data_IF_740850604727
#
_entry.id   IF_740850604727
#
_cell.length_a   1.000
_cell.length_b   1.000
_cell.length_c   1.000
_cell.angle_alpha   90.00
_cell.angle_beta   90.00
_cell.angle_gamma   90.00
#
_symmetry.space_group_name_H-M   'P 1'
#
loop_
_entity.id
_entity.type
_entity.pdbx_description
1 polymer ?
#
# COMPACT_ATOMS: atom_id res chain seq x y z
N UNK A 1 -21.05 -6.39 2.65
CA UNK A 1 -19.96 -7.71 1.62
C UNK A 1 -19.50 -8.53 2.43
N UNK A 2 -19.29 -10.07 2.62
CA UNK A 2 -19.25 -11.04 3.41
C UNK A 2 -18.00 -11.30 3.56
N UNK A 3 -17.15 -11.07 4.78
CA UNK A 3 -15.77 -10.88 4.61
C UNK A 3 -15.07 -12.72 5.01
N UNK A 4 -15.74 -13.21 5.04
CA UNK A 4 -15.36 -14.94 4.80
C UNK A 4 -15.67 -15.32 3.79
N UNK A 5 -16.18 -15.12 2.51
CA UNK A 5 -16.63 -15.20 1.33
C UNK A 5 -15.39 -14.49 0.64
N UNK A 6 -14.95 -12.93 0.38
CA UNK A 6 -13.89 -12.59 0.35
C UNK A 6 -12.37 -13.47 0.53
N UNK A 7 -12.33 -14.15 2.01
CA UNK A 7 -11.10 -14.65 1.69
C UNK A 7 -11.59 -15.86 1.10
N UNK A 8 -12.15 -17.06 1.12
CA UNK A 8 -12.36 -17.55 0.43
C UNK A 8 -12.10 -17.40 -1.21
N UNK A 9 -12.34 -16.58 -1.69
CA UNK A 9 -12.42 -16.13 -2.96
C UNK A 9 -10.35 -15.76 -3.56
N UNK A 10 -10.10 -15.09 -2.36
CA UNK A 10 -8.72 -14.68 -2.25
C UNK A 10 -7.83 -15.97 -2.35
N UNK A 11 -8.14 -16.86 -1.34
CA UNK A 11 -7.68 -17.75 -1.16
C UNK A 11 -7.64 -19.12 -2.70
N UNK A 12 -8.75 -19.17 -3.24
CA UNK A 12 -8.29 -19.65 -4.11
C UNK A 12 -8.21 -18.52 -5.54
N UNK A 13 -7.71 -17.46 -5.21
CA UNK A 13 -7.45 -16.63 -6.44
C UNK A 13 -5.85 -16.92 -6.37
N UNK A 14 -5.40 -17.17 -4.97
CA UNK A 14 -3.49 -17.74 -5.07
C UNK A 14 -3.76 -19.00 -5.33
N UNK A 15 -4.43 -20.01 -4.77
CA UNK A 15 -4.07 -20.96 -5.11
C UNK A 15 -4.41 -21.49 -7.10
N UNK A 16 -5.35 -20.80 -7.35
CA UNK A 16 -5.42 -21.26 -9.03
C UNK A 16 -3.94 -20.44 -9.87
N UNK A 17 -3.34 -19.44 -9.24
CA UNK A 17 -2.76 -18.27 -10.05
C UNK A 17 -1.07 -19.00 -9.97
N UNK A 18 -1.00 -19.55 -8.46
CA UNK A 18 0.37 -20.01 -8.00
C UNK A 18 0.97 -21.29 -9.09
N UNK A 19 2.12 -20.74 -9.33
CA UNK A 19 2.71 -21.75 -9.94
C UNK A 19 3.26 -23.48 -9.60
N UNK A 20 2.86 -24.38 -10.22
CA UNK A 20 3.08 -25.33 -9.27
C UNK A 20 4.32 -25.49 -8.64
N UNK A 21 4.72 -25.57 -7.38
CA UNK A 21 5.64 -25.75 -6.15
C UNK A 21 5.97 -24.40 -5.11
N UNK A 22 4.98 -23.10 -6.05
CA UNK A 22 4.99 -21.83 -5.15
C UNK A 22 4.18 -22.15 -4.13
N UNK A 23 5.28 -21.96 -2.83
CA UNK A 23 4.73 -22.30 -1.45
C UNK A 23 3.74 -20.54 -1.30
N UNK A 24 2.80 -20.21 -0.73
CA UNK A 24 1.96 -19.05 -0.62
C UNK A 24 3.40 -18.16 0.29
N UNK A 25 3.25 -16.93 -0.01
CA UNK A 25 4.36 -16.41 0.41
C UNK A 25 4.00 -16.14 1.81
N UNK A 26 5.06 -16.36 2.73
CA UNK A 26 5.10 -16.42 4.27
C UNK A 26 5.28 -15.04 4.73
N UNK A 27 4.60 -14.39 4.85
CA UNK A 27 5.21 -12.40 5.21
C UNK A 27 5.98 -12.48 6.03
N UNK A 28 7.18 -11.86 5.68
CA UNK A 28 8.52 -11.80 6.68
C UNK A 28 8.33 -10.91 8.10
N UNK A 29 8.31 -11.30 9.17
CA UNK A 29 8.07 -10.52 10.17
C UNK A 29 8.40 -9.08 10.54
N UNK A 30 9.13 -8.38 9.80
CA UNK A 30 9.60 -7.34 9.44
C UNK A 30 9.23 -6.23 8.18
N UNK A 31 8.22 -6.58 7.19
CA UNK A 31 7.76 -5.76 6.32
C UNK A 31 7.80 -4.51 6.84
N UNK A 32 8.33 -3.34 6.41
CA UNK A 32 8.91 -2.44 6.42
C UNK A 32 8.03 -1.51 6.17
N UNK A 33 7.21 -2.42 5.22
CA UNK A 33 5.78 -1.53 4.75
C UNK A 33 4.80 -1.43 6.04
N UNK A 34 4.80 -2.18 6.51
CA UNK A 34 3.91 -2.71 7.86
C UNK A 34 3.97 -1.70 9.09
N UNK A 35 5.47 -1.66 9.19
CA UNK A 35 6.06 -1.08 10.60
C UNK A 35 5.65 0.52 10.47
N UNK A 36 5.73 0.82 8.87
CA UNK A 36 5.44 2.44 8.74
C UNK A 36 3.83 2.72 8.75
N UNK A 37 3.17 1.95 7.98
CA UNK A 37 1.35 1.61 7.77
C UNK A 37 1.22 1.61 9.27
N UNK A 38 1.26 1.31 10.34
CA UNK A 38 0.75 1.42 11.54
C UNK A 38 1.51 2.73 12.23
N UNK A 39 1.76 3.82 11.64
CA UNK A 39 2.11 5.11 12.42
C UNK A 39 1.86 6.10 11.20
N UNK A 40 1.16 5.47 9.99
CA UNK A 40 1.11 6.37 9.71
C UNK A 40 2.03 7.05 8.55
N UNK A 41 2.93 6.06 8.23
CA UNK A 41 4.65 6.15 7.72
C UNK A 41 4.02 5.41 6.08
N UNK A 42 4.99 6.25 5.34
CA UNK A 42 5.14 5.46 3.63
C UNK A 42 6.72 5.06 3.96
N UNK A 43 7.24 3.82 3.35
CA UNK A 43 8.11 3.69 3.51
C UNK A 43 9.01 3.58 2.78
N UNK A 44 10.17 4.26 2.06
CA UNK A 44 10.95 4.72 0.98
C UNK A 44 12.18 3.50 0.56
N UNK A 45 12.20 2.70 -0.06
CA UNK A 45 13.20 1.72 -0.28
C UNK A 45 14.44 2.40 -1.04
N UNK A 46 15.29 2.98 -0.32
CA UNK A 46 16.68 3.97 -0.80
C UNK A 46 17.87 2.76 -0.12
N UNK A 47 17.50 1.83 0.99
CA UNK A 47 18.59 1.32 1.12
C UNK A 47 19.38 2.10 2.57
N UNK A 48 18.36 2.88 3.11
CA UNK A 48 18.56 3.19 4.27
C UNK A 48 17.17 3.61 5.21
N UNK A 49 16.29 2.66 5.36
CA UNK A 49 14.97 2.55 5.80
C UNK A 49 14.51 3.93 6.22
N UNK A 50 14.01 4.85 5.22
CA UNK A 50 13.41 6.14 4.92
C UNK A 50 11.91 6.11 5.28
N UNK A 51 11.62 6.41 6.43
CA UNK A 51 10.07 6.90 6.07
C UNK A 51 9.79 7.83 6.21
N UNK A 52 8.30 8.25 5.81
CA UNK A 52 7.81 9.58 5.32
C UNK A 52 6.78 9.79 6.14
N UNK A 53 6.68 10.50 7.24
CA UNK A 53 5.54 11.03 8.20
C UNK A 53 4.48 11.93 7.50
N UNK A 54 2.92 11.03 7.69
CA UNK A 54 1.51 11.77 7.43
C UNK A 54 1.08 11.97 8.69
N UNK A 55 0.23 13.07 9.13
CA UNK A 55 -0.86 12.55 9.68
C UNK A 55 -2.38 11.78 9.54
N UNK A 56 -2.26 11.91 8.06
CA UNK A 56 -3.14 10.32 7.98
C UNK A 56 -3.12 9.92 6.68
N UNK A 57 -2.94 8.80 6.19
CA UNK A 57 -2.62 8.30 4.85
C UNK A 57 -3.39 8.47 3.37
N UNK A 58 -4.82 9.63 4.18
CA UNK A 58 -5.60 9.69 3.49
C UNK A 58 -4.92 11.17 2.57
N UNK A 59 -3.60 11.83 3.37
CA UNK A 59 -2.91 12.95 2.76
C UNK A 59 -1.81 12.45 2.16
N UNK A 60 -1.53 11.73 2.03
CA UNK A 60 -0.17 11.45 1.12
C UNK A 60 -0.26 12.40 -0.19
N UNK A 61 0.93 13.29 -0.71
CA UNK A 61 1.05 13.66 -1.87
C UNK A 61 1.98 12.41 -2.65
N UNK A 62 1.00 12.40 -3.82
CA UNK A 62 1.52 11.52 -5.04
C UNK A 62 2.28 12.50 -6.17
N UNK A 63 2.70 13.59 -5.47
CA UNK A 63 3.59 14.44 -6.56
C UNK A 63 4.97 13.68 -5.36
N UNK A 64 5.18 13.41 -4.24
CA UNK A 64 6.67 12.85 -3.51
C UNK A 64 7.52 14.52 -3.45
N UNK A 65 6.76 15.37 -2.92
CA UNK A 65 7.60 16.71 -2.30
C UNK A 65 8.59 16.25 -0.94
N UNK A 66 8.07 15.41 -0.88
CA UNK A 66 8.75 14.98 0.78
C UNK A 66 10.52 14.44 0.50
N UNK A 67 11.04 13.98 -0.27
CA UNK A 67 11.92 13.60 -1.35
C UNK A 67 11.87 13.82 -2.46
N UNK A 68 13.08 14.52 -2.68
CA UNK A 68 14.11 15.03 -3.80
C UNK A 68 14.93 13.85 -4.76
N UNK A 69 13.83 13.15 -4.88
CA UNK A 69 14.33 11.68 -5.71
C UNK A 69 13.30 11.35 -6.63
N UNK A 70 13.35 11.26 -7.78
CA UNK A 70 12.55 10.68 -8.90
C UNK A 70 11.98 9.06 -8.18
N UNK A 71 12.69 8.47 -8.01
CA UNK A 71 12.70 6.86 -7.66
C UNK A 71 11.08 6.81 -6.10
N UNK A 72 11.39 8.27 -5.67
CA UNK A 72 10.60 8.34 -4.57
C UNK A 72 9.07 8.43 -4.89
N UNK A 73 8.88 9.51 -5.81
CA UNK A 73 7.15 9.25 -6.51
C UNK A 73 7.24 8.19 -7.42
N UNK A 74 7.99 7.58 -8.13
CA UNK A 74 7.99 6.32 -8.89
C UNK A 74 7.34 4.96 -7.86
N UNK A 75 7.99 4.80 -6.62
CA UNK A 75 7.79 4.28 -5.57
C UNK A 75 6.07 4.25 -5.07
N UNK A 76 5.83 5.82 -5.07
CA UNK A 76 4.81 6.04 -4.47
C UNK A 76 3.08 5.31 -5.35
N UNK A 77 3.41 5.75 -6.44
CA UNK A 77 2.65 5.17 -7.76
C UNK A 77 2.73 3.62 -8.17
N UNK A 78 3.76 2.70 -7.00
CA UNK A 78 3.71 1.41 -7.46
C UNK A 78 3.01 0.31 -6.11
N UNK A 79 2.40 1.77 -5.20
CA UNK A 79 1.75 1.01 -4.13
C UNK A 79 2.12 0.02 -3.32
N UNK A 80 3.38 -0.32 -3.28
CA UNK A 80 4.33 -0.98 -2.88
C UNK A 80 3.75 -1.67 -1.12
N UNK A 81 3.15 -1.33 -0.63
CA UNK A 81 3.00 -1.86 0.55
C UNK A 81 1.47 -2.02 0.64
N UNK A 82 0.26 -2.11 -0.64
CA UNK A 82 -1.02 -2.87 -1.07
C UNK A 82 -1.06 -4.19 -0.46
N UNK A 83 0.01 -5.10 -1.23
CA UNK A 83 0.25 -6.65 -0.88
C UNK A 83 0.21 -7.31 1.05
N UNK A 84 1.18 -5.98 1.15
CA UNK A 84 1.91 -6.18 2.74
C UNK A 84 0.71 -5.94 3.59
N UNK A 85 -0.16 -4.79 3.65
CA UNK A 85 -1.43 -4.41 3.76
C UNK A 85 -2.43 -5.73 3.28
N UNK A 86 -2.81 -6.41 2.65
CA UNK A 86 -3.35 -7.63 2.17
C UNK A 86 -3.18 -8.73 3.41
N UNK A 87 -1.92 -9.07 2.80
CA UNK A 87 -1.40 -10.43 3.46
C UNK A 87 -1.26 -9.62 4.94
N UNK A 88 -1.09 -8.79 5.76
CA UNK A 88 -1.55 -8.99 7.16
C UNK A 88 -2.76 -8.80 7.45
N UNK A 89 -4.03 -8.13 6.79
CA UNK A 89 -5.39 -7.97 7.17
C UNK A 89 -5.55 -9.73 7.38
N UNK A 90 -5.27 -10.57 6.02
CA UNK A 90 -5.77 -11.46 6.08
C UNK A 90 -5.02 -13.07 7.60
N UNK A 91 -4.04 -12.42 7.77
CA UNK A 91 -3.76 -12.94 8.99
C UNK A 91 -3.98 -12.47 10.61
N UNK A 92 -4.14 -10.87 10.55
CA UNK A 92 -4.34 -10.86 11.48
C UNK A 92 -6.21 -10.47 11.98
N UNK A 93 -6.96 -9.86 11.15
CA UNK A 93 -8.24 -9.07 10.96
C UNK A 93 -8.24 -7.70 11.36
N UNK A 94 -6.84 -7.25 11.30
CA UNK A 94 -7.17 -6.34 11.78
C UNK A 94 -7.61 -5.06 10.44
N UNK A 95 -8.04 -4.65 10.92
CA UNK A 95 -9.18 -3.43 9.80
C UNK A 95 -8.41 -1.93 9.73
N UNK A 96 -7.16 -1.46 10.51
CA UNK A 96 -6.32 -1.11 10.14
C UNK A 96 -5.64 -0.84 8.60
N UNK A 97 -5.07 -2.40 8.16
CA UNK A 97 -4.40 -2.10 6.99
C UNK A 97 -5.67 -2.50 5.78
N UNK A 98 -6.97 -2.70 6.21
CA UNK A 98 -7.81 -2.24 5.42
C UNK A 98 -8.02 -0.73 4.97
N UNK A 99 -8.58 -0.04 6.00
CA UNK A 99 -8.00 1.12 6.35
C UNK A 99 -6.98 1.90 5.60
N UNK A 100 -6.00 1.69 5.53
CA UNK A 100 -4.86 2.34 5.03
C UNK A 100 -4.35 2.31 3.65
N UNK A 101 -5.10 0.81 3.43
CA UNK A 101 -5.21 0.33 1.89
C UNK A 101 -6.30 1.62 0.98
N UNK A 102 -7.39 1.47 2.05
CA UNK A 102 -8.59 2.44 1.21
C UNK A 102 -8.40 4.03 1.24
N UNK A 103 -7.46 4.52 2.20
CA UNK A 103 -7.21 6.00 2.50
C UNK A 103 -6.17 6.44 1.64
N UNK A 104 -4.98 5.47 1.05
CA UNK A 104 -3.92 5.68 0.13
C UNK A 104 -4.68 5.75 -1.29
N UNK A 105 -5.28 4.90 -1.57
CA UNK A 105 -5.94 4.95 -3.12
C UNK A 105 -7.18 5.99 -2.86
N UNK A 106 -7.39 6.18 -1.97
CA UNK A 106 -8.60 8.30 -2.29
C UNK A 106 -7.59 9.23 -2.38
N UNK A 107 -6.39 9.31 -1.25
CA UNK A 107 -5.47 9.93 -1.54
C UNK A 107 -5.33 10.14 -3.05
N UNK A 108 -4.58 8.98 -3.85
CA UNK A 108 -4.28 9.07 -5.27
C UNK A 108 -5.35 9.53 -6.15
N UNK A 109 -6.61 9.16 -5.68
CA UNK A 109 -7.65 9.73 -6.79
C UNK A 109 -8.15 11.24 -6.69
N UNK A 110 -7.67 11.76 -5.33
CA UNK A 110 -7.86 13.19 -4.81
C UNK A 110 -6.75 13.64 -5.71
N UNK A 111 -5.37 13.14 -5.95
CA UNK A 111 -4.36 13.55 -6.82
C UNK A 111 -4.67 13.93 -8.15
N UNK A 112 -5.58 14.38 -8.87
CA UNK A 112 -5.38 15.00 -10.14
C UNK A 112 -3.69 15.45 -10.55
N UNK A 113 -3.59 15.18 -11.82
CA UNK A 113 -2.58 16.21 -12.60
C UNK A 113 -3.86 17.24 -12.59
N UNK A 114 -3.35 18.39 -12.69
CA UNK A 114 -3.93 19.77 -12.51
C UNK A 114 -3.53 19.50 -14.24
N UNK A 115 -4.44 19.35 -15.32
CA UNK A 115 -3.86 19.52 -16.89
C UNK A 115 -3.55 21.03 -16.53
N UNK A 116 -2.63 21.30 -17.42
CA UNK A 116 -2.09 23.26 -17.23
C UNK A 116 -3.68 23.62 -17.61
N UNK A 117 -4.24 23.40 -18.30
CA UNK A 117 -5.20 24.33 -19.36
C UNK A 117 -6.24 24.20 -18.75
N UNK A 118 -7.04 24.35 -17.46
CA UNK A 118 -8.09 23.96 -16.64
C UNK A 118 -7.92 25.78 -16.12
N UNK A 119 -7.43 26.52 -16.98
CA UNK A 119 -7.93 28.39 -16.08
C UNK A 119 -8.89 28.44 -17.60
N UNK A 120 -10.14 28.36 -17.73
CA UNK A 120 -10.90 28.85 -18.51
C UNK A 120 -11.47 30.40 -17.05
#
# INVERSE_FOLDING_TARGET
MDLIKMRAEIEKFYHDTALPGEQLPQPKKSDAFIIGIQKNQIYFMDGKNTYVQYDALEQVDFNGPEIKNQEWRAQLCRFGWMRSCAEAYLQTGDEIYVKAMRDTVEAWLRFRPTKPDDEI
#
